data_IF_352750574882
#
_entry.id   IF_352750574882
#
_cell.length_a   1.000
_cell.length_b   1.000
_cell.length_c   1.000
_cell.angle_alpha   90.00
_cell.angle_beta   90.00
_cell.angle_gamma   90.00
#
_symmetry.space_group_name_H-M   'P 1'
#
loop_
_entity.id
_entity.type
_entity.pdbx_description
1 polymer ?
#
# COMPACT_ATOMS: atom_id res chain seq x y z
N UNK A 1 8.94 -14.24 -9.67
CA UNK A 1 8.02 -14.26 -8.95
C UNK A 1 6.77 -12.97 -9.41
N UNK A 2 5.79 -14.19 -9.47
CA UNK A 2 4.72 -13.87 -10.44
C UNK A 2 4.37 -12.33 -8.85
N UNK A 3 3.36 -11.66 -10.27
CA UNK A 3 2.65 -10.36 -9.13
C UNK A 3 1.58 -11.17 -8.19
N UNK A 4 0.75 -12.19 -8.66
CA UNK A 4 -0.42 -12.65 -8.28
C UNK A 4 0.44 -13.53 -6.60
N UNK A 5 1.21 -14.32 -6.91
CA UNK A 5 2.48 -15.04 -5.36
C UNK A 5 2.65 -13.74 -4.72
N UNK A 6 3.53 -12.56 -4.95
CA UNK A 6 3.71 -11.28 -4.15
C UNK A 6 2.24 -11.06 -3.57
N UNK A 7 1.65 -10.50 -4.22
CA UNK A 7 0.41 -10.08 -3.42
C UNK A 7 -0.08 -11.08 -2.36
N UNK A 8 -0.26 -12.46 -2.75
CA UNK A 8 -0.74 -13.26 -1.82
C UNK A 8 -0.02 -13.27 -0.44
N UNK A 9 1.44 -13.47 -0.55
CA UNK A 9 2.28 -13.59 0.62
C UNK A 9 2.04 -12.34 1.27
N UNK A 10 1.75 -11.28 0.97
CA UNK A 10 1.97 -9.79 1.39
C UNK A 10 0.45 -9.83 2.30
N UNK A 11 -0.69 -10.57 1.77
CA UNK A 11 -1.54 -10.37 2.41
C UNK A 11 -1.53 -10.55 4.12
N UNK A 12 -2.16 -9.55 4.77
CA UNK A 12 -2.06 -9.13 5.94
C UNK A 12 -1.03 -8.87 6.38
N UNK A 13 0.25 -8.46 5.57
CA UNK A 13 1.04 -7.78 6.20
C UNK A 13 1.34 -6.34 5.49
N UNK A 14 0.22 -5.85 4.67
CA UNK A 14 0.77 -4.08 4.29
C UNK A 14 1.16 -3.70 5.09
N UNK A 15 0.35 -3.22 6.76
CA UNK A 15 0.91 -2.44 7.54
C UNK A 15 2.02 -2.41 7.48
N UNK A 16 3.17 -3.10 7.72
CA UNK A 16 4.43 -3.02 7.83
C UNK A 16 5.00 -3.33 6.65
N UNK A 17 4.59 -3.47 5.69
CA UNK A 17 5.24 -3.26 4.06
C UNK A 17 5.27 -1.78 3.83
N UNK A 18 4.11 -1.14 4.18
CA UNK A 18 4.49 0.12 4.00
C UNK A 18 5.17 0.83 4.96
N UNK A 19 4.93 0.90 6.04
CA UNK A 19 5.40 1.50 7.17
C UNK A 19 7.51 0.99 6.53
N UNK A 20 7.75 -0.29 6.06
CA UNK A 20 9.52 -0.20 5.61
C UNK A 20 9.59 0.67 4.58
N UNK A 21 8.44 0.68 3.86
CA UNK A 21 8.76 1.83 2.56
C UNK A 21 8.72 3.25 2.81
N UNK A 22 8.48 3.74 4.27
CA UNK A 22 7.81 5.03 4.55
C UNK A 22 6.77 5.40 3.95
N UNK A 23 5.83 4.57 3.59
CA UNK A 23 4.44 5.01 3.11
C UNK A 23 3.99 5.34 4.44
N UNK A 24 3.22 6.30 4.71
CA UNK A 24 2.54 6.44 6.03
C UNK A 24 0.97 6.19 6.12
N UNK A 25 0.56 5.32 6.26
CA UNK A 25 -1.03 5.43 6.39
C UNK A 25 -1.59 5.09 7.80
N UNK A 26 -3.14 5.53 8.00
CA UNK A 26 -2.91 5.26 8.77
C UNK A 26 -3.76 3.79 9.47
N UNK A 27 -3.81 3.54 10.83
CA UNK A 27 -4.50 2.31 10.85
C UNK A 27 -5.33 1.59 10.32
N UNK A 28 -5.74 0.40 10.61
CA UNK A 28 -6.57 -0.57 9.56
C UNK A 28 -7.41 -0.14 10.30
N UNK A 29 -8.68 0.07 8.91
CA UNK A 29 -10.20 0.60 9.23
C UNK A 29 -10.16 2.09 10.17
N UNK A 30 -8.95 3.43 9.76
CA UNK A 30 -8.89 4.93 10.26
C UNK A 30 -8.80 5.04 9.08
N UNK A 31 -9.38 6.69 9.14
CA UNK A 31 -8.86 7.86 8.59
C UNK A 31 -7.49 8.55 8.85
N UNK A 32 -7.69 8.96 7.13
CA UNK A 32 -5.88 9.51 7.57
C UNK A 32 -5.67 10.77 6.39
N UNK A 33 -4.36 11.51 6.51
CA UNK A 33 -4.11 12.09 5.56
C UNK A 33 -3.21 11.16 4.15
N UNK A 34 -3.68 11.49 3.05
CA UNK A 34 -3.87 10.74 1.89
C UNK A 34 -2.09 10.86 1.59
N UNK A 35 -1.61 9.14 1.24
CA UNK A 35 0.09 9.31 1.17
C UNK A 35 0.25 9.43 -0.31
N UNK A 36 -0.80 9.79 -1.15
CA UNK A 36 -0.73 9.80 -2.57
C UNK A 36 -0.64 11.06 -2.91
N UNK A 37 -1.78 11.90 -2.45
CA UNK A 37 -1.70 13.60 -2.78
C UNK A 37 -1.28 14.28 -1.72
N UNK A 38 -0.39 13.96 -0.39
CA UNK A 38 -0.36 14.83 0.41
C UNK A 38 -0.97 15.83 1.37
N UNK A 39 -2.45 15.70 0.71
CA UNK A 39 -3.49 16.77 1.04
C UNK A 39 -4.44 15.76 2.40
N UNK A 40 -4.64 16.79 2.81
CA UNK A 40 -5.93 16.79 4.07
C UNK A 40 -5.73 15.95 5.40
N UNK A 41 -7.24 15.66 5.99
CA UNK A 41 -6.22 14.62 7.65
C UNK A 41 -7.52 13.80 7.69
N UNK A 42 -8.55 13.46 6.89
CA UNK A 42 -9.28 12.33 7.22
C UNK A 42 -9.74 11.70 5.99
N UNK A 43 -9.22 12.20 4.45
CA UNK A 43 -9.78 11.73 3.43
C UNK A 43 -9.61 10.36 2.83
N UNK A 44 -8.56 9.62 3.33
CA UNK A 44 -7.98 8.38 3.15
C UNK A 44 -8.34 7.32 3.98
N UNK A 45 -8.82 6.47 3.94
CA UNK A 45 -9.09 4.95 4.38
C UNK A 45 -8.46 4.21 4.03
N UNK A 46 -7.77 3.50 4.86
CA UNK A 46 -6.81 1.88 4.77
C UNK A 46 -7.61 0.80 5.52
N UNK A 47 -8.66 0.28 4.55
CA UNK A 47 -9.67 -0.40 4.96
C UNK A 47 -9.00 -1.91 4.57
N UNK A 48 -8.13 -2.33 4.44
CA UNK A 48 -7.43 -3.53 4.26
C UNK A 48 -7.89 -4.98 4.30
N UNK A 49 -9.04 -4.78 3.37
CA UNK A 49 -10.37 -5.64 3.29
C UNK A 49 -9.82 -6.99 2.51
N UNK A 50 -9.78 -7.80 3.54
CA UNK A 50 -9.64 -9.80 3.13
C UNK A 50 -8.30 -9.47 3.18
N UNK A 51 -7.03 -8.29 4.00
CA UNK A 51 -5.94 -8.70 3.78
C UNK A 51 -4.85 -7.83 2.44
N UNK A 52 -5.59 -8.00 1.37
CA UNK A 52 -5.19 -7.48 0.45
C UNK A 52 -4.72 -6.15 0.18
N UNK A 53 -4.81 -5.20 1.57
CA UNK A 53 -4.06 -4.07 1.53
C UNK A 53 -4.83 -2.78 1.32
N UNK A 54 -6.07 -2.78 1.01
CA UNK A 54 -6.76 -1.85 0.19
C UNK A 54 -6.97 -0.78 0.82
N UNK A 55 -7.73 0.80 -0.05
CA UNK A 55 -7.80 1.77 0.44
C UNK A 55 -8.50 2.59 -0.46
N UNK A 56 -8.74 4.02 -0.05
CA UNK A 56 -9.64 4.87 -1.05
C UNK A 56 -9.12 6.11 -0.66
N UNK A 57 -9.25 6.93 -1.68
CA UNK A 57 -9.38 8.44 -1.01
C UNK A 57 -10.57 8.89 -1.75
N UNK A 58 -11.18 9.93 -1.02
CA UNK A 58 -12.27 10.75 -1.74
C UNK A 58 -11.81 11.92 -2.48
N UNK A 59 -10.75 12.39 -2.58
CA UNK A 59 -10.37 13.61 -3.40
C UNK A 59 -9.34 13.07 -4.54
N UNK A 60 -8.79 11.91 -4.93
CA UNK A 60 -7.91 11.47 -5.59
C UNK A 60 -8.62 11.35 -6.99
N UNK A 61 -8.68 12.29 -7.83
CA UNK A 61 -9.35 11.80 -9.23
C UNK A 61 -9.76 10.48 -9.65
N UNK A 62 -8.00 10.42 -10.43
CA UNK A 62 -7.84 8.93 -11.00
C UNK A 62 -6.97 8.00 -9.95
N UNK A 63 -6.98 8.01 -9.01
CA UNK A 63 -6.39 7.36 -7.72
C UNK A 63 -7.38 7.18 -6.93
N UNK A 64 -8.24 6.96 -7.01
CA UNK A 64 -9.27 7.10 -5.82
C UNK A 64 -9.23 5.79 -4.85
N UNK A 65 -8.99 4.58 -5.52
CA UNK A 65 -9.19 3.46 -4.68
C UNK A 65 -7.78 2.23 -5.36
N UNK A 66 -7.28 1.13 -4.21
CA UNK A 66 -6.77 0.55 -5.24
C UNK A 66 -6.76 -0.56 -3.83
N UNK A 67 -5.74 -1.43 -4.23
CA UNK A 67 -5.01 -2.87 -3.28
C UNK A 67 -3.48 -1.66 -2.93
N UNK A 68 -2.79 -2.88 -2.01
CA UNK A 68 -1.44 -2.73 -1.82
C UNK A 68 -0.57 -2.46 -2.22
N UNK A 69 -0.31 -3.70 -3.46
CA UNK A 69 0.37 -3.07 -4.58
C UNK A 69 0.27 -1.74 -5.94
N UNK A 70 -1.24 -1.43 -5.77
CA UNK A 70 -1.36 -0.08 -6.64
C UNK A 70 -0.91 0.73 -5.77
N UNK A 71 -0.79 0.93 -4.47
CA UNK A 71 -0.63 2.00 -3.05
C UNK A 71 0.82 2.07 -3.69
N UNK A 72 2.11 0.96 -3.43
CA UNK A 72 3.14 1.15 -3.49
C UNK A 72 4.02 1.54 -5.25
N UNK A 73 2.96 0.93 -5.82
CA UNK A 73 3.53 1.67 -7.23
C UNK A 73 3.18 3.03 -7.92
N UNK A 74 1.91 3.63 -7.09
CA UNK A 74 1.69 5.19 -7.23
C UNK A 74 2.27 5.82 -6.06
N UNK A 75 2.44 5.68 -5.36
CA UNK A 75 3.71 6.23 -4.31
C UNK A 75 4.93 6.38 -4.77
N UNK A 76 5.31 5.82 -5.45
CA UNK A 76 6.89 5.63 -5.73
C UNK A 76 6.82 6.17 -7.46
N UNK A 77 5.56 6.28 -8.31
CA UNK A 77 5.91 6.24 -9.27
C UNK A 77 6.46 5.73 -10.56
N UNK A 78 6.40 4.28 -10.24
CA UNK A 78 7.05 3.03 -10.39
C UNK A 78 5.89 1.67 -11.40
N UNK A 79 6.14 1.47 -12.20
CA UNK A 79 5.47 0.15 -12.78
C UNK A 79 4.92 -0.90 -11.63
N UNK A 80 3.90 -1.58 -11.93
CA UNK A 80 3.63 -2.77 -11.50
C UNK A 80 4.89 -3.73 -10.84
N UNK A 81 5.63 -4.11 -11.84
CA UNK A 81 6.72 -4.75 -11.80
C UNK A 81 7.57 -4.46 -10.69
N UNK A 82 7.97 -3.08 -10.92
CA UNK A 82 9.28 -2.37 -10.26
C UNK A 82 8.52 -2.34 -8.52
N UNK A 83 7.00 -2.36 -8.23
CA UNK A 83 6.50 -2.08 -6.67
C UNK A 83 6.64 -3.58 -6.69
N UNK A 84 6.87 -4.68 -7.26
CA UNK A 84 6.57 -5.77 -6.65
C UNK A 84 8.07 -6.18 -6.40
N UNK A 85 8.78 -5.73 -6.93
CA UNK A 85 10.37 -5.80 -6.40
C UNK A 85 10.50 -5.14 -5.15
N UNK A 86 10.02 -3.65 -4.83
CA UNK A 86 10.03 -3.51 -3.25
C UNK A 86 9.45 -3.94 -2.48
N UNK A 87 7.87 -4.61 -2.73
CA UNK A 87 7.40 -5.23 -2.01
C UNK A 87 8.40 -6.88 -1.61
N UNK A 88 8.68 -7.20 -2.41
CA UNK A 88 9.84 -8.65 -2.25
C UNK A 88 10.77 -8.22 -1.40
N UNK A 89 11.54 -6.77 -1.21
CA UNK A 89 12.55 -6.77 -0.31
C UNK A 89 12.14 -6.25 0.73
N UNK A 90 10.46 -6.35 1.26
CA UNK A 90 10.43 -5.61 2.74
C UNK A 90 9.95 -7.38 2.68
N UNK A 91 9.69 -7.95 2.26
CA UNK A 91 9.19 -9.40 2.73
C UNK A 91 10.32 -10.28 3.02
N UNK A 92 11.65 -10.12 2.26
CA UNK A 92 12.68 -11.26 2.21
C UNK A 92 13.53 -10.59 3.49
N UNK A 93 13.30 -9.69 4.56
CA UNK A 93 14.40 -9.38 5.77
C UNK A 93 13.74 -9.63 7.11
N UNK A 94 13.47 -11.39 6.97
CA UNK A 94 13.85 -11.98 8.24
C UNK A 94 15.30 -11.89 8.51
N UNK A 95 16.03 -11.14 9.07
CA UNK A 95 17.31 -11.74 9.67
C UNK A 95 17.13 -11.56 10.54
N UNK A 96 17.29 -12.89 11.84
CA UNK A 96 17.59 -13.33 12.92
C UNK A 96 16.22 -12.48 14.14
#
# INVERSE_FOLDING_TARGET
>A
MDIQNVTEIARGRWPMIFDRLGIKVPKRGKHGPCPLCGDGVDRFHFDDKEGRGTWHCRKCADKSAGDGLSMVSRYFDVSCYHAVRLVVSTLGRHGK
#
